data_IF_604855366704
#
_entry.id   IF_604855366704
#
_cell.length_a   1.000
_cell.length_b   1.000
_cell.length_c   1.000
_cell.angle_alpha   90.00
_cell.angle_beta   90.00
_cell.angle_gamma   90.00
#
_symmetry.space_group_name_H-M   'P 1'
#
loop_
_entity.id
_entity.type
_entity.pdbx_description
1 polymer ?
#
# COMPACT_ATOMS: atom_id res chain seq x y z
N UNK A 1 -34.94 19.56 3.82
CA UNK A 1 -34.62 20.19 2.71
C UNK A 1 -33.97 21.52 2.81
N UNK A 2 -32.27 21.15 2.15
CA UNK A 2 -31.69 22.24 1.91
C UNK A 2 -31.01 21.72 0.71
N UNK A 3 -30.96 22.48 -0.54
CA UNK A 3 -30.44 22.43 -1.34
C UNK A 3 -29.22 23.57 -1.87
N UNK A 4 -27.94 23.11 -1.95
CA UNK A 4 -26.65 23.67 -2.22
C UNK A 4 -26.45 23.49 -3.41
N UNK A 5 -26.66 24.85 -4.07
CA UNK A 5 -26.23 25.64 -5.59
C UNK A 5 -24.74 25.03 -5.77
N UNK A 6 -24.34 24.27 -6.93
CA UNK A 6 -22.95 25.00 -7.10
C UNK A 6 -22.77 26.38 -7.82
N UNK A 7 -22.33 27.30 -7.83
CA UNK A 7 -22.09 28.09 -8.66
C UNK A 7 -20.92 28.16 -10.06
N UNK A 8 -21.26 27.43 -11.07
CA UNK A 8 -20.06 27.83 -12.16
C UNK A 8 -19.40 29.16 -12.43
N UNK A 9 -18.31 29.82 -12.54
CA UNK A 9 -17.43 31.15 -12.75
C UNK A 9 -17.39 30.84 -14.07
N UNK A 10 -17.92 31.32 -15.32
CA UNK A 10 -17.14 31.28 -16.39
C UNK A 10 -16.05 32.52 -16.41
N UNK A 11 -14.84 32.36 -16.90
CA UNK A 11 -13.92 33.24 -17.46
C UNK A 11 -14.17 33.96 -19.03
N UNK A 12 -14.33 34.85 -19.46
CA UNK A 12 -14.37 35.06 -20.87
C UNK A 12 -12.80 35.83 -21.01
N UNK A 13 -12.82 35.53 -22.16
CA UNK A 13 -12.14 35.65 -23.61
C UNK A 13 -11.85 37.24 -23.83
N UNK A 14 -10.78 37.61 -23.89
CA UNK A 14 -10.53 39.43 -24.13
C UNK A 14 -9.51 39.14 -25.89
N UNK A 15 -10.49 39.29 -26.63
CA UNK A 15 -9.82 39.78 -27.81
C UNK A 15 -9.24 41.33 -27.83
N UNK A 16 -7.72 41.62 -28.59
CA UNK A 16 -7.69 43.02 -29.05
C UNK A 16 -6.85 43.03 -29.92
N UNK A 17 -6.85 43.90 -31.12
CA UNK A 17 -6.07 43.51 -32.25
C UNK A 17 -5.04 44.93 -32.30
N UNK A 18 -4.04 44.65 -32.65
CA UNK A 18 -3.03 46.15 -32.88
C UNK A 18 -2.31 45.64 -34.05
N UNK A 19 -2.48 47.24 -34.91
CA UNK A 19 -2.19 47.47 -36.44
C UNK A 19 -0.93 47.97 -36.33
N UNK A 20 0.03 47.60 -37.62
CA UNK A 20 0.33 48.49 -38.37
C UNK A 20 2.07 49.18 -37.67
N UNK A 21 3.03 48.50 -38.49
CA UNK A 21 3.86 49.85 -39.64
C UNK A 21 5.00 49.39 -39.40
N UNK A 22 4.97 49.34 -41.37
CA UNK A 22 6.75 49.28 -42.30
C UNK A 22 7.29 50.10 -42.26
N UNK A 23 8.77 49.57 -41.79
CA UNK A 23 9.13 50.79 -42.74
C UNK A 23 10.44 49.63 -42.83
N UNK A 24 11.02 49.51 -44.08
CA UNK A 24 11.84 49.15 -44.54
C UNK A 24 13.51 49.90 -44.73
N UNK A 25 14.38 49.26 -44.37
CA UNK A 25 16.12 50.03 -44.45
C UNK A 25 16.69 48.69 -45.20
N UNK A 26 17.45 48.52 -46.21
CA UNK A 26 18.32 47.64 -46.29
C UNK A 26 19.52 48.20 -46.21
N UNK A 27 20.68 46.72 -45.19
CA UNK A 27 21.94 46.76 -45.19
C UNK A 27 22.09 45.23 -45.66
N UNK A 28 22.86 44.97 -46.40
CA UNK A 28 23.90 43.87 -47.01
C UNK A 28 25.03 43.85 -45.74
N UNK A 29 24.61 42.84 -45.21
CA UNK A 29 26.00 42.17 -44.21
C UNK A 29 25.72 40.33 -43.90
N UNK A 30 26.62 39.96 -44.55
CA UNK A 30 27.32 38.81 -43.76
C UNK A 30 26.66 37.44 -43.17
N UNK A 31 26.16 36.49 -44.18
CA UNK A 31 25.55 35.12 -43.60
C UNK A 31 26.56 34.70 -42.86
N UNK A 32 26.60 34.91 -41.66
CA UNK A 32 27.09 33.71 -40.46
C UNK A 32 25.87 32.74 -40.08
N UNK A 33 26.34 31.53 -40.72
CA UNK A 33 25.46 29.99 -40.67
C UNK A 33 25.37 29.77 -38.91
N UNK A 34 24.16 29.71 -38.73
CA UNK A 34 23.97 29.29 -37.06
C UNK A 34 24.82 27.82 -37.33
N UNK A 35 25.40 27.74 -36.17
CA UNK A 35 25.65 26.54 -36.26
C UNK A 35 24.87 25.94 -34.83
N UNK A 36 24.10 25.29 -35.16
CA UNK A 36 23.39 24.14 -34.53
C UNK A 36 23.76 23.23 -33.62
N UNK A 37 24.29 24.05 -32.45
CA UNK A 37 24.78 23.11 -31.47
C UNK A 37 23.49 22.36 -30.88
N UNK A 38 23.45 21.25 -31.31
CA UNK A 38 23.09 19.95 -30.69
C UNK A 38 22.99 20.02 -29.57
N UNK A 39 21.74 20.09 -28.49
CA UNK A 39 22.00 19.48 -26.93
C UNK A 39 22.49 18.17 -26.66
N UNK A 40 23.23 18.34 -25.96
CA UNK A 40 24.12 16.57 -25.94
C UNK A 40 22.76 16.06 -24.94
N UNK A 41 22.38 15.16 -25.86
CA UNK A 41 21.77 13.55 -25.91
C UNK A 41 22.77 13.28 -24.80
N UNK A 42 21.67 13.44 -23.68
CA UNK A 42 22.19 12.98 -22.37
C UNK A 42 21.98 11.16 -22.63
N UNK A 43 23.05 10.49 -22.83
CA UNK A 43 23.50 9.34 -22.98
C UNK A 43 23.42 8.66 -21.24
N UNK A 44 22.07 8.40 -21.28
CA UNK A 44 21.66 7.10 -20.39
C UNK A 44 22.66 5.90 -20.58
N UNK A 45 23.79 6.30 -20.68
CA UNK A 45 24.91 5.19 -20.92
C UNK A 45 24.48 3.75 -19.30
N UNK A 46 23.77 3.28 -19.41
CA UNK A 46 23.65 1.87 -18.11
C UNK A 46 23.09 0.74 -18.99
N UNK A 47 23.42 -0.09 -19.28
CA UNK A 47 22.98 -1.92 -19.16
C UNK A 47 21.65 -1.45 -18.61
N UNK A 48 20.48 -2.27 -19.12
CA UNK A 48 19.06 -2.63 -18.86
C UNK A 48 19.29 -3.24 -17.56
N UNK A 49 17.84 -1.91 -16.90
CA UNK A 49 18.14 -3.27 -15.41
C UNK A 49 17.52 -4.47 -15.68
N UNK A 50 17.76 -6.04 -15.02
CA UNK A 50 18.04 -6.79 -15.43
C UNK A 50 17.37 -7.45 -13.53
N UNK A 51 17.12 -6.97 -12.63
CA UNK A 51 16.70 -7.16 -11.42
C UNK A 51 15.90 -5.98 -10.43
N UNK A 52 15.15 -6.25 -9.73
CA UNK A 52 14.93 -5.13 -8.39
C UNK A 52 14.49 -6.06 -7.54
N UNK A 53 14.94 -6.07 -6.24
CA UNK A 53 14.29 -6.43 -4.83
C UNK A 53 13.96 -5.43 -4.17
N UNK A 54 12.75 -5.99 -3.01
CA UNK A 54 11.97 -5.02 -2.14
C UNK A 54 12.08 -5.84 -0.94
N UNK A 55 12.42 -5.09 -0.09
CA UNK A 55 12.09 -5.69 1.51
C UNK A 55 11.82 -4.28 2.29
N UNK A 56 11.59 -4.76 3.80
CA UNK A 56 11.00 -3.62 4.69
C UNK A 56 10.22 -4.73 6.14
N UNK A 57 10.45 -4.12 6.66
CA UNK A 57 9.11 -4.85 8.11
C UNK A 57 7.82 -4.79 8.05
N UNK A 58 7.55 -6.77 7.60
CA UNK A 58 6.07 -6.92 7.67
C UNK A 58 5.00 -6.61 8.21
N UNK A 59 5.58 -6.61 9.80
CA UNK A 59 4.87 -6.58 10.71
C UNK A 59 4.84 -5.31 11.27
N UNK A 60 3.92 -4.24 11.24
CA UNK A 60 3.52 -2.92 11.83
C UNK A 60 2.87 -2.37 12.21
N UNK A 61 2.64 -1.50 13.32
CA UNK A 61 1.56 -1.19 14.08
C UNK A 61 0.75 -0.30 13.11
N UNK A 62 -0.43 0.12 12.82
CA UNK A 62 -0.97 0.82 12.27
C UNK A 62 -0.78 2.48 12.73
N UNK A 63 -0.59 3.49 11.68
CA UNK A 63 -0.21 4.70 11.58
C UNK A 63 1.21 4.70 11.93
N UNK A 64 2.00 4.05 11.45
CA UNK A 64 3.41 3.82 12.17
C UNK A 64 4.04 3.77 10.56
N UNK A 65 5.76 4.01 10.41
CA UNK A 65 5.79 4.36 9.12
C UNK A 65 6.93 3.09 8.82
N UNK A 66 6.49 2.73 7.53
CA UNK A 66 7.18 1.53 6.68
C UNK A 66 7.83 2.17 5.86
N UNK A 67 9.61 1.72 6.45
CA UNK A 67 10.63 1.74 5.58
C UNK A 67 11.24 0.65 4.38
N UNK A 68 11.00 0.98 3.47
CA UNK A 68 11.47 -0.30 2.04
C UNK A 68 12.29 0.16 1.98
N UNK A 69 13.09 -0.62 1.49
CA UNK A 69 14.48 -0.75 0.82
C UNK A 69 14.62 -1.66 -0.07
N UNK A 70 15.82 -1.52 -1.06
CA UNK A 70 15.97 -2.77 -2.19
C UNK A 70 16.96 -2.27 -3.32
N UNK A 71 17.15 -2.83 -3.84
CA UNK A 71 18.53 -2.76 -5.03
C UNK A 71 17.92 -3.16 -6.38
N UNK A 72 18.38 -2.39 -7.41
CA UNK A 72 18.44 -2.67 -9.10
C UNK A 72 19.43 -3.23 -9.16
N UNK A 73 19.41 -3.48 -9.99
CA UNK A 73 20.88 -4.99 -10.72
C UNK A 73 20.92 -4.63 -12.35
N UNK A 74 21.95 -4.48 -12.99
CA UNK A 74 23.08 -3.38 -12.65
C UNK A 74 22.54 -2.44 -11.96
N UNK A 75 23.80 -1.82 -11.42
CA UNK A 75 23.55 -0.69 -10.26
C UNK A 75 23.02 0.69 -11.14
N UNK A 76 23.84 1.91 -10.53
CA UNK A 76 23.08 2.86 -11.51
C UNK A 76 22.25 3.77 -11.06
N UNK A 77 22.05 5.21 -11.64
CA UNK A 77 21.35 6.19 -11.08
C UNK A 77 19.58 5.49 -12.27
N UNK A 78 18.48 5.08 -11.07
CA UNK A 78 17.23 4.85 -11.84
C UNK A 78 16.06 5.24 -11.03
N UNK A 79 15.29 5.62 -11.76
CA UNK A 79 14.10 5.80 -10.87
C UNK A 79 12.84 4.63 -10.51
N UNK A 80 12.90 4.76 -9.43
CA UNK A 80 11.79 3.76 -8.80
C UNK A 80 10.84 3.60 -8.22
N UNK A 81 9.46 3.29 -8.15
CA UNK A 81 8.40 3.26 -8.27
C UNK A 81 8.12 2.18 -7.39
N UNK A 82 7.74 2.40 -6.28
CA UNK A 82 7.00 1.28 -4.74
C UNK A 82 5.49 1.87 -5.06
N UNK A 83 4.65 0.77 -5.24
CA UNK A 83 3.44 0.74 -5.07
C UNK A 83 2.94 0.33 -3.94
N UNK A 84 1.84 0.87 -3.09
CA UNK A 84 1.43 0.44 -1.68
C UNK A 84 0.00 0.78 -1.44
N UNK A 85 -0.64 0.23 -1.25
CA UNK A 85 -2.04 0.89 -0.62
C UNK A 85 -2.87 1.85 -1.66
N UNK A 86 -2.44 1.38 -3.12
CA UNK A 86 -3.15 2.63 -3.89
C UNK A 86 -2.01 3.56 -4.31
N UNK A 87 -0.73 4.11 -3.52
CA UNK A 87 0.27 4.54 -3.46
C UNK A 87 0.93 4.33 -4.30
N UNK A 88 1.90 5.25 -5.61
CA UNK A 88 2.98 5.32 -5.81
C UNK A 88 4.08 6.40 -5.43
N UNK A 89 5.04 5.88 -4.73
CA UNK A 89 6.07 6.65 -4.24
C UNK A 89 7.29 6.12 -5.07
N UNK A 90 7.86 7.58 -5.22
CA UNK A 90 8.95 7.67 -6.11
C UNK A 90 10.52 7.52 -5.51
N UNK A 91 11.30 7.26 -6.15
CA UNK A 91 12.26 7.39 -5.58
C UNK A 91 14.03 6.97 -6.41
N UNK A 92 14.77 7.74 -6.19
CA UNK A 92 16.05 6.84 -6.77
C UNK A 92 17.18 6.10 -6.26
N UNK A 93 17.58 5.38 -7.61
CA UNK A 93 19.16 4.72 -6.59
C UNK A 93 20.21 5.38 -6.92
N UNK A 94 20.53 4.69 -5.33
CA UNK A 94 21.91 5.15 -5.68
C UNK A 94 22.93 5.01 -6.88
N UNK A 95 24.16 5.25 -7.22
CA UNK A 95 25.24 4.61 -8.20
C UNK A 95 25.31 3.09 -8.09
N UNK A 96 25.36 2.46 -6.44
CA UNK A 96 25.48 1.08 -6.17
C UNK A 96 24.15 0.30 -6.34
N UNK A 97 23.37 0.89 -6.85
CA UNK A 97 22.12 0.12 -7.17
C UNK A 97 20.84 0.27 -6.23
N UNK A 98 21.24 0.88 -5.08
CA UNK A 98 19.90 0.98 -3.52
C UNK A 98 19.40 1.57 -3.75
N UNK A 99 18.16 1.55 -3.23
CA UNK A 99 17.07 2.38 -2.68
C UNK A 99 16.55 2.77 -1.61
N UNK A 100 15.85 3.40 -1.12
CA UNK A 100 15.30 3.76 0.19
C UNK A 100 13.79 4.56 0.03
N UNK A 101 12.50 4.23 0.60
CA UNK A 101 11.45 5.00 0.40
C UNK A 101 10.72 4.77 1.86
N UNK A 102 9.77 5.81 1.98
CA UNK A 102 9.14 5.24 3.42
C UNK A 102 7.61 5.29 2.99
N UNK A 103 6.73 4.86 3.46
CA UNK A 103 5.36 4.87 3.57
C UNK A 103 4.64 4.56 4.77
N UNK A 104 3.83 5.67 4.89
CA UNK A 104 2.58 5.53 6.29
C UNK A 104 1.60 4.66 5.94
N UNK A 105 1.47 3.91 7.23
CA UNK A 105 -0.10 2.72 7.08
C UNK A 105 -0.78 3.89 7.93
N UNK A 106 -1.54 4.60 7.00
CA UNK A 106 -3.01 5.42 7.78
C UNK A 106 -3.78 4.62 8.54
N UNK A 107 -3.85 3.23 8.61
CA UNK A 107 -4.91 2.13 9.39
C UNK A 107 -4.57 0.79 9.70
N UNK A 108 -4.94 -0.20 10.25
CA UNK A 108 -4.93 -1.26 10.03
C UNK A 108 -5.16 -1.97 8.66
N UNK A 109 -4.75 -2.66 8.09
CA UNK A 109 -4.69 -3.78 7.33
C UNK A 109 -3.91 -4.42 6.70
N UNK A 110 -4.27 -5.48 5.51
CA UNK A 110 -2.95 -5.97 4.90
C UNK A 110 -2.58 -5.86 3.48
N UNK A 111 -1.68 -4.76 3.24
CA UNK A 111 -1.10 -4.01 2.26
C UNK A 111 -0.19 -5.03 0.88
N UNK A 112 -0.50 -5.12 0.10
CA UNK A 112 0.73 -5.67 -0.75
C UNK A 112 1.52 -4.72 -1.69
N UNK A 113 2.81 -4.72 -1.32
CA UNK A 113 3.79 -3.88 -2.01
C UNK A 113 5.19 -4.13 -3.26
N UNK A 114 5.06 -3.81 -3.86
CA UNK A 114 6.00 -3.89 -5.30
C UNK A 114 6.42 -2.80 -5.06
N UNK A 115 7.75 -2.90 -6.19
CA UNK A 115 8.64 -2.12 -6.52
C UNK A 115 8.81 -2.23 -8.50
N UNK A 116 8.66 -1.20 -8.83
CA UNK A 116 9.14 -1.73 -10.43
C UNK A 116 10.50 -0.47 -10.59
N UNK A 117 11.14 -0.50 -11.57
CA UNK A 117 12.13 0.05 -12.33
C UNK A 117 10.78 1.28 -13.45
N UNK A 118 11.07 2.49 -13.49
CA UNK A 118 10.07 3.67 -13.80
C UNK A 118 9.88 2.44 -15.21
N UNK A 119 11.14 2.78 -16.24
CA UNK A 119 10.79 2.52 -17.70
C UNK A 119 11.45 1.43 -17.82
N UNK A 120 10.83 0.54 -17.78
CA UNK A 120 11.20 -0.85 -17.55
C UNK A 120 9.94 -1.82 -17.17
N UNK A 121 10.22 -3.11 -17.48
CA UNK A 121 9.13 -4.44 -17.07
C UNK A 121 9.61 -4.31 -15.88
N UNK A 122 10.88 -4.78 -15.59
CA UNK A 122 11.43 -5.37 -13.97
C UNK A 122 10.27 -4.71 -13.05
N UNK A 123 10.03 -5.91 -12.06
CA UNK A 123 9.65 -5.68 -10.90
C UNK A 123 9.72 -6.75 -10.42
N UNK A 124 10.13 -6.00 -8.83
CA UNK A 124 10.34 -7.27 -7.49
C UNK A 124 8.98 -8.09 -7.53
N UNK A 125 9.21 -9.15 -6.79
CA UNK A 125 8.32 -10.01 -6.13
C UNK A 125 7.48 -9.25 -5.53
N UNK A 126 6.22 -9.59 -5.21
CA UNK A 126 5.20 -8.59 -3.94
C UNK A 126 5.38 -8.76 -2.28
N UNK A 127 5.25 -8.18 -1.82
CA UNK A 127 5.89 -8.22 -0.59
C UNK A 127 4.38 -7.91 0.08
N UNK A 128 4.27 -8.32 1.58
CA UNK A 128 2.55 -8.19 2.07
C UNK A 128 3.04 -7.67 3.23
N UNK A 129 2.68 -6.43 3.71
CA UNK A 129 2.91 -5.77 4.97
C UNK A 129 1.56 -5.68 5.73
N UNK A 130 1.41 -6.24 7.12
CA UNK A 130 0.17 -6.05 8.13
C UNK A 130 0.65 -5.06 8.98
N UNK A 131 -0.57 -3.86 8.93
CA UNK A 131 -0.54 -3.02 10.21
C UNK A 131 -1.73 -3.66 10.69
N UNK A 132 -1.16 -3.50 12.00
CA UNK A 132 -2.05 -3.93 13.58
C UNK A 132 -2.63 -2.86 14.09
N UNK A 133 -3.61 -2.83 14.52
CA UNK A 133 -3.90 -2.32 16.14
C UNK A 133 -4.71 -3.38 16.71
N UNK A 134 -4.53 -2.73 18.10
CA UNK A 134 -5.17 -3.70 19.35
C UNK A 134 -6.67 -3.78 18.96
N UNK A 135 -7.49 -5.16 19.72
CA UNK A 135 -8.33 -5.29 19.50
C UNK A 135 -8.76 -6.14 21.06
N UNK A 136 -9.93 -6.13 21.71
CA UNK A 136 -9.93 -7.11 22.68
C UNK A 136 -10.15 -8.59 22.32
N UNK A 137 -10.51 -9.53 23.19
CA UNK A 137 -10.43 -11.06 22.75
C UNK A 137 -10.47 -11.62 23.69
N UNK A 138 -11.66 -12.55 23.72
CA UNK A 138 -11.51 -14.05 23.94
C UNK A 138 -11.24 -14.99 23.52
N UNK A 139 -11.74 -16.05 23.83
CA UNK A 139 -11.97 -17.44 23.18
C UNK A 139 -13.34 -18.49 22.95
N UNK A 140 -13.91 -19.47 22.72
CA UNK A 140 -14.61 -19.89 22.74
C UNK A 140 -14.55 -21.59 22.04
N UNK A 141 -15.08 -22.54 22.67
CA UNK A 141 -14.95 -23.97 21.89
C UNK A 141 -15.48 -24.83 22.78
N UNK A 142 -14.34 -25.73 24.12
CA UNK A 142 -14.85 -26.39 25.31
C UNK A 142 -16.22 -25.85 25.62
N UNK A 143 -17.14 -27.44 25.57
CA UNK A 143 -18.52 -26.88 25.85
C UNK A 143 -19.60 -26.86 24.43
N UNK A 144 -18.80 -26.52 23.50
CA UNK A 144 -19.78 -25.92 22.56
C UNK A 144 -19.52 -26.35 21.03
N UNK A 145 -18.81 -27.87 20.85
CA UNK A 145 -17.91 -28.53 19.89
C UNK A 145 -19.60 -29.28 19.57
N UNK A 146 -19.88 -29.15 18.32
CA UNK A 146 -20.99 -30.02 17.66
C UNK A 146 -22.26 -28.87 17.29
N UNK A 147 -22.21 -27.58 17.84
CA UNK A 147 -23.04 -26.59 17.44
C UNK A 147 -22.51 -25.96 16.14
N UNK A 148 -23.69 -25.39 15.64
CA UNK A 148 -23.96 -24.49 14.97
C UNK A 148 -23.28 -22.86 14.57
N UNK A 149 -22.60 -22.83 13.62
CA UNK A 149 -21.74 -21.34 13.77
C UNK A 149 -22.59 -20.51 12.89
N UNK A 150 -22.50 -19.21 12.81
CA UNK A 150 -23.29 -18.23 11.89
C UNK A 150 -23.38 -17.94 10.36
N UNK A 151 -21.87 -18.52 10.12
CA UNK A 151 -21.14 -18.73 8.75
C UNK A 151 -21.65 -20.21 8.43
N UNK A 152 -22.27 -20.91 8.95
CA UNK A 152 -22.27 -22.44 7.95
C UNK A 152 -21.82 -23.29 8.83
N UNK A 153 -21.88 -24.38 8.80
CA UNK A 153 -21.19 -25.46 9.27
C UNK A 153 -21.23 -25.75 10.62
N UNK A 154 -20.09 -26.31 11.76
CA UNK A 154 -19.84 -26.65 12.74
C UNK A 154 -19.34 -26.65 13.38
N UNK A 155 -19.02 -26.28 14.61
CA UNK A 155 -17.71 -26.07 15.75
C UNK A 155 -17.26 -27.78 15.90
N UNK A 156 -15.69 -27.36 15.14
CA UNK A 156 -15.16 -28.39 16.04
C UNK A 156 -13.63 -27.94 16.68
N UNK A 157 -13.31 -29.21 17.40
CA UNK A 157 -11.91 -28.93 18.06
C UNK A 157 -10.72 -28.52 17.22
N UNK A 158 -10.39 -28.58 16.52
CA UNK A 158 -9.67 -28.35 15.08
C UNK A 158 -10.32 -27.02 14.09
N UNK A 159 -11.13 -26.46 14.65
CA UNK A 159 -11.81 -25.62 13.19
C UNK A 159 -11.24 -24.36 13.72
N UNK A 160 -10.44 -23.91 12.81
CA UNK A 160 -9.68 -22.41 12.74
C UNK A 160 -10.57 -21.81 12.51
N UNK A 161 -10.89 -20.19 13.05
CA UNK A 161 -12.19 -19.07 13.23
C UNK A 161 -11.97 -18.10 13.67
N UNK A 162 -12.66 -17.37 13.88
CA UNK A 162 -12.99 -16.08 14.97
C UNK A 162 -14.27 -15.62 14.78
N UNK A 163 -15.14 -15.39 15.67
CA UNK A 163 -16.17 -15.12 15.56
C UNK A 163 -16.23 -13.30 15.61
N UNK A 164 -17.05 -12.64 15.22
CA UNK A 164 -16.74 -11.09 14.79
C UNK A 164 -18.62 -10.50 14.99
N UNK A 165 -18.79 -9.38 15.24
CA UNK A 165 -19.78 -9.10 15.20
C UNK A 165 -20.29 -8.12 13.84
N UNK A 166 -19.34 -7.37 12.97
CA UNK A 166 -19.40 -6.55 11.83
C UNK A 166 -18.89 -7.25 10.58
N UNK A 167 -18.12 -8.20 10.67
CA UNK A 167 -17.29 -8.76 9.80
C UNK A 167 -17.88 -10.09 8.67
N UNK A 168 -18.12 -9.66 7.54
CA UNK A 168 -19.02 -10.49 6.84
C UNK A 168 -18.34 -12.05 7.23
N UNK A 169 -19.14 -13.15 6.81
CA UNK A 169 -18.73 -14.68 6.68
C UNK A 169 -17.48 -15.20 5.81
N UNK A 170 -16.57 -15.14 6.24
CA UNK A 170 -15.22 -15.88 5.33
C UNK A 170 -14.08 -15.02 4.96
N UNK A 171 -14.55 -13.51 6.07
CA UNK A 171 -13.55 -12.56 5.77
C UNK A 171 -12.28 -12.99 6.30
N UNK A 172 -11.10 -12.63 5.75
CA UNK A 172 -9.64 -12.75 6.20
C UNK A 172 -9.61 -12.12 7.48
N UNK A 173 -9.15 -12.60 8.70
CA UNK A 173 -8.58 -11.79 9.98
C UNK A 173 -6.95 -12.11 10.38
N UNK A 174 -5.93 -11.36 10.25
CA UNK A 174 -4.91 -11.77 10.87
C UNK A 174 -4.57 -11.19 12.27
N UNK A 175 -4.55 -12.03 13.01
CA UNK A 175 -4.57 -11.55 13.91
C UNK A 175 -2.79 -12.03 14.76
N UNK A 176 -2.12 -11.15 15.36
CA UNK A 176 -0.68 -11.25 16.18
C UNK A 176 -0.57 -11.20 17.41
N UNK A 177 -0.10 -12.09 17.92
CA UNK A 177 -0.07 -12.16 19.55
C UNK A 177 1.40 -12.67 20.23
N UNK A 178 1.96 -12.04 20.68
CA UNK A 178 3.69 -12.78 21.67
C UNK A 178 3.91 -13.19 20.13
N UNK A 179 4.46 -12.22 19.19
CA UNK A 179 5.21 -12.62 17.63
C UNK A 179 4.94 -13.86 16.69
N UNK A 180 3.70 -14.41 17.37
CA UNK A 180 2.97 -15.56 16.59
C UNK A 180 2.11 -14.81 15.79
N UNK A 181 1.61 -14.93 14.59
CA UNK A 181 0.80 -14.47 13.79
C UNK A 181 -0.20 -15.76 13.25
N UNK A 182 -1.67 -15.11 13.02
CA UNK A 182 -2.03 -16.61 12.09
C UNK A 182 -3.26 -15.69 11.47
N UNK A 183 -3.54 -16.25 10.35
CA UNK A 183 -4.38 -15.51 9.89
C UNK A 183 -5.79 -16.87 9.38
N UNK A 184 -7.04 -16.33 9.99
CA UNK A 184 -7.93 -17.31 10.02
C UNK A 184 -9.61 -16.77 9.50
N UNK A 185 -10.31 -17.20 9.36
CA UNK A 185 -11.80 -16.52 8.31
C UNK A 185 -12.43 -15.94 9.68
N UNK A 186 -13.73 -15.29 9.30
CA UNK A 186 -14.17 -15.12 10.44
C UNK A 186 -15.77 -15.72 10.00
N UNK A 187 -15.82 -17.05 11.14
CA UNK A 187 -16.67 -17.81 10.97
C UNK A 187 -17.75 -18.03 11.37
N UNK A 188 -18.15 -16.76 12.69
CA UNK A 188 -19.25 -17.22 13.50
C UNK A 188 -19.77 -15.67 14.13
N UNK A 189 -21.01 -15.12 14.55
CA UNK A 189 -21.02 -14.02 15.22
C UNK A 189 -20.86 -14.10 16.51
N UNK A 190 -20.61 -12.68 17.18
CA UNK A 190 -20.05 -12.10 18.58
C UNK A 190 -18.57 -11.95 18.31
N UNK A 191 -17.88 -11.85 19.86
CA UNK A 191 -18.22 -12.02 21.38
C UNK A 191 -19.88 -11.05 21.42
N UNK A 192 -21.03 -11.17 22.14
CA UNK A 192 -21.87 -10.50 22.51
C UNK A 192 -21.81 -9.90 23.92
N UNK A 193 -20.77 -10.20 24.83
CA UNK A 193 -20.19 -10.38 26.35
C UNK A 193 -19.21 -9.05 26.34
N UNK A 194 -19.49 -8.14 26.98
CA UNK A 194 -18.39 -7.18 26.95
C UNK A 194 -18.15 -6.41 25.71
N UNK A 195 -17.14 -5.79 26.12
CA UNK A 195 -16.32 -4.71 24.73
C UNK A 195 -14.78 -5.57 23.94
N UNK A 196 -15.37 -6.49 24.00
CA UNK A 196 -14.75 -7.78 22.99
C UNK A 196 -15.31 -7.65 21.55
N UNK A 197 -13.82 -7.53 20.64
CA UNK A 197 -14.09 -7.76 19.41
C UNK A 197 -14.19 -8.55 18.56
N UNK A 198 -13.32 -9.61 19.09
CA UNK A 198 -13.11 -10.98 18.53
C UNK A 198 -13.52 -12.29 19.67
N UNK A 199 -13.93 -12.94 19.33
CA UNK A 199 -13.85 -14.64 20.02
C UNK A 199 -13.33 -15.44 19.18
N UNK A 200 -12.16 -16.05 19.68
CA UNK A 200 -10.72 -17.16 18.99
C UNK A 200 -11.72 -18.30 18.84
N UNK A 201 -11.90 -18.88 18.15
CA UNK A 201 -12.04 -20.87 18.29
C UNK A 201 -11.25 -21.27 19.24
N UNK A 202 -10.59 -22.48 19.90
CA UNK A 202 -9.79 -22.92 20.92
C UNK A 202 -8.76 -23.14 20.01
N UNK A 203 -8.92 -23.59 18.94
CA UNK A 203 -7.80 -23.96 17.63
C UNK A 203 -7.11 -22.45 17.31
N UNK A 204 -7.95 -21.70 17.14
CA UNK A 204 -7.22 -20.19 16.90
C UNK A 204 -6.39 -20.00 17.94
N UNK A 205 -7.00 -19.67 19.23
CA UNK A 205 -6.45 -19.53 20.61
C UNK A 205 -5.05 -20.39 20.72
N UNK A 206 -4.86 -21.59 20.62
CA UNK A 206 -4.09 -22.55 20.50
C UNK A 206 -2.96 -21.91 19.54
N UNK A 207 -3.01 -22.58 18.21
CA UNK A 207 -2.34 -21.96 17.42
C UNK A 207 -1.33 -20.23 17.77
N UNK A 208 -2.35 -19.57 18.12
CA UNK A 208 -1.68 -17.94 18.69
C UNK A 208 -0.82 -18.16 19.61
N UNK A 209 -0.94 -18.88 20.76
CA UNK A 209 -0.50 -18.87 21.76
C UNK A 209 -1.45 -17.56 23.09
N UNK A 210 -2.45 -17.57 22.50
CA UNK A 210 -3.27 -16.20 23.35
C UNK A 210 -4.00 -17.26 24.45
N UNK A 211 -3.93 -16.59 25.73
CA UNK A 211 -4.24 -17.11 26.63
C UNK A 211 -5.60 -17.46 27.26
N UNK A 212 -6.71 -16.54 27.38
CA UNK A 212 -8.05 -17.09 27.46
C UNK A 212 -8.44 -15.47 27.01
N UNK A 213 -8.36 -14.51 27.47
CA UNK A 213 -8.67 -12.87 27.43
C UNK A 213 -7.86 -12.19 27.58
N UNK A 214 -7.96 -11.13 26.56
CA UNK A 214 -6.76 -10.03 26.78
C UNK A 214 -7.12 -9.28 25.34
N UNK A 215 -6.17 -8.56 25.01
CA UNK A 215 -5.35 -7.80 24.15
C UNK A 215 -4.81 -8.56 23.07
N UNK A 216 -5.18 -8.75 21.44
CA UNK A 216 -4.56 -9.38 20.44
C UNK A 216 -3.92 -7.95 19.36
N UNK A 217 -2.96 -8.24 18.33
CA UNK A 217 -3.42 -7.47 17.34
C UNK A 217 -3.95 -8.00 16.24
N UNK A 218 -5.11 -6.69 15.70
CA UNK A 218 -5.61 -7.04 13.86
C UNK A 218 -5.26 -6.16 12.98
N UNK A 219 -5.75 -7.25 11.75
CA UNK A 219 -5.12 -6.05 10.42
C UNK A 219 -7.07 -5.69 10.05
N UNK A 220 -7.46 -5.85 10.81
CA UNK A 220 -8.94 -5.64 10.97
C UNK A 220 -9.88 -4.18 11.69
#
# INVERSE_FOLDING_TARGET
MHRFRWKRRRAALALLPALGMMITAGIAGASVAPSTATPPEATASGSPATGISLTGHRNVMAHHTVKFRGRVTPGGNRTVIVRVAGHKLRTHTRANGTYKVRWHAAGSGTYRARAKVADSRVRSHGMTVYAFRPAEASYYGPGLYGGGLACGGTLSPSKLGVANKTLPCGSKVTLRYHGKTVTVPAIDSGPFAGNREYDLTAATKAKLGFPSTGTVLTTR
#
